data_IF_529760489304
#
_entry.id   IF_529760489304
#
_cell.length_a   1.000
_cell.length_b   1.000
_cell.length_c   1.000
_cell.angle_alpha   90.00
_cell.angle_beta   90.00
_cell.angle_gamma   90.00
#
_symmetry.space_group_name_H-M   'P 1'
#
loop_
_entity.id
_entity.type
_entity.pdbx_description
1 polymer ?
#
# COMPACT_ATOMS: atom_id res chain seq x y z
N UNK A 1 -35.22 -7.30 -17.36
CA UNK A 1 -33.98 -8.39 -17.20
C UNK A 1 -33.50 -7.37 -16.11
N UNK A 2 -33.79 -7.29 -14.55
CA UNK A 2 -32.93 -8.40 -13.56
C UNK A 2 -31.76 -8.34 -13.19
N UNK A 3 -31.12 -7.30 -12.14
CA UNK A 3 -29.88 -7.49 -11.09
C UNK A 3 -30.63 -7.28 -10.30
N UNK A 4 -30.05 -9.36 -9.78
CA UNK A 4 -30.84 -10.09 -8.97
C UNK A 4 -30.39 -9.80 -7.35
N UNK A 5 -29.92 -8.35 -7.22
CA UNK A 5 -29.49 -7.71 -5.60
C UNK A 5 -30.95 -7.06 -5.03
N UNK A 6 -31.76 -6.54 -5.53
CA UNK A 6 -32.83 -5.91 -5.30
C UNK A 6 -33.73 -7.03 -4.46
N UNK A 7 -33.38 -7.83 -4.08
CA UNK A 7 -34.98 -8.83 -3.39
C UNK A 7 -34.16 -9.50 -2.22
N UNK A 8 -32.96 -9.08 -1.52
CA UNK A 8 -32.31 -9.48 -0.11
C UNK A 8 -32.81 -8.33 0.07
N UNK A 9 -33.26 -8.81 1.58
CA UNK A 9 -33.53 -7.80 2.33
C UNK A 9 -32.53 -7.38 3.85
N UNK A 10 -30.94 -7.59 3.06
CA UNK A 10 -30.18 -7.03 3.71
C UNK A 10 -28.69 -6.85 3.12
N UNK A 11 -28.71 -5.23 2.80
CA UNK A 11 -27.41 -4.69 2.01
C UNK A 11 -26.63 -5.00 3.36
N UNK A 12 -25.03 -5.61 2.69
CA UNK A 12 -24.36 -5.56 4.13
C UNK A 12 -23.96 -4.30 4.35
N UNK A 13 -24.38 -4.04 5.75
CA UNK A 13 -23.95 -2.72 6.41
C UNK A 13 -22.57 -2.30 6.61
N UNK A 14 -21.56 -3.03 5.87
CA UNK A 14 -20.18 -2.06 6.40
C UNK A 14 -19.71 -2.63 4.87
N UNK A 15 -19.89 -2.64 3.63
CA UNK A 15 -19.04 -2.25 2.67
C UNK A 15 -19.06 -0.78 2.87
N UNK A 16 -17.77 -0.63 3.95
CA UNK A 16 -16.72 0.26 3.73
C UNK A 16 -15.80 0.30 3.17
N UNK A 17 -15.91 0.74 1.73
CA UNK A 17 -14.89 1.30 0.57
C UNK A 17 -13.67 1.47 1.62
N UNK A 18 -12.73 0.30 1.46
CA UNK A 18 -11.33 0.58 1.97
C UNK A 18 -10.46 1.68 1.35
N UNK A 19 -10.61 3.22 1.02
CA UNK A 19 -10.29 4.04 0.10
C UNK A 19 -8.92 4.28 0.03
N UNK A 20 -8.18 3.85 1.01
CA UNK A 20 -6.69 4.42 0.82
C UNK A 20 -5.72 2.61 0.68
N UNK A 21 -4.89 2.44 -0.32
CA UNK A 21 -4.10 1.32 -0.97
C UNK A 21 -3.16 1.29 0.31
N UNK A 22 -2.51 0.76 0.86
CA UNK A 22 -1.14 0.23 1.71
C UNK A 22 0.34 0.92 0.37
N UNK A 23 1.17 1.52 1.28
CA UNK A 23 2.21 2.69 0.98
C UNK A 23 3.24 1.36 0.82
N UNK A 24 4.11 0.77 -0.15
CA UNK A 24 5.01 -0.13 -0.43
C UNK A 24 6.30 0.90 -0.85
N UNK A 25 7.09 0.56 -0.87
CA UNK A 25 8.83 1.14 -1.50
C UNK A 25 9.17 -0.39 -2.06
N UNK A 26 9.83 0.23 -3.59
CA UNK A 26 9.92 -0.80 -4.49
C UNK A 26 11.34 -0.65 -4.86
N UNK A 27 12.42 -1.90 -5.12
CA UNK A 27 13.48 -1.59 -5.13
C UNK A 27 13.50 -0.89 -7.00
N UNK A 28 14.69 -0.39 -7.50
CA UNK A 28 14.72 -0.12 -8.49
C UNK A 28 14.75 -1.08 -9.59
N UNK A 29 15.05 -2.27 -9.79
CA UNK A 29 15.14 -3.23 -10.90
C UNK A 29 13.35 -3.78 -10.68
N UNK A 30 12.79 -3.38 -9.89
CA UNK A 30 10.98 -4.16 -9.71
C UNK A 30 11.15 -5.31 -9.36
N UNK A 31 11.98 -5.81 -8.96
CA UNK A 31 12.22 -7.55 -8.50
C UNK A 31 11.64 -7.42 -6.90
N UNK A 32 11.73 -6.38 -5.84
CA UNK A 32 11.45 -6.47 -4.54
C UNK A 32 10.84 -5.30 -4.31
N UNK A 33 9.88 -5.20 -3.08
CA UNK A 33 9.21 -4.64 -2.37
C UNK A 33 8.86 -4.66 -1.09
N UNK A 34 8.71 -3.72 -0.30
CA UNK A 34 8.38 -4.04 1.26
C UNK A 34 7.49 -3.01 1.69
N UNK A 35 6.37 -3.51 2.47
CA UNK A 35 5.67 -2.23 3.19
C UNK A 35 6.33 -1.80 4.03
N UNK A 36 5.30 -0.30 4.34
CA UNK A 36 6.02 0.56 5.01
C UNK A 36 5.16 1.01 5.97
N UNK A 37 4.13 0.27 6.27
CA UNK A 37 2.85 0.72 7.33
C UNK A 37 3.13 1.22 8.82
N UNK A 38 4.54 0.95 9.16
CA UNK A 38 5.25 1.45 10.14
C UNK A 38 5.27 3.19 10.11
N UNK A 39 5.91 3.14 8.70
CA UNK A 39 6.23 4.61 8.59
C UNK A 39 5.08 5.63 8.33
N UNK A 40 4.61 5.16 7.43
CA UNK A 40 3.30 5.58 7.31
C UNK A 40 1.97 4.62 6.39
N UNK A 41 0.83 4.55 6.67
CA UNK A 41 0.00 3.50 6.30
C UNK A 41 -0.42 3.69 4.81
N UNK A 42 -0.51 4.95 4.11
CA UNK A 42 -0.79 5.20 2.89
C UNK A 42 0.20 6.23 2.15
N UNK A 43 -0.07 6.80 1.17
CA UNK A 43 0.60 7.76 0.11
C UNK A 43 0.39 8.92 0.80
N UNK A 44 -1.05 9.38 1.33
CA UNK A 44 -1.53 10.59 1.71
C UNK A 44 -1.41 10.62 3.27
N UNK A 45 -1.01 9.95 3.88
CA UNK A 45 -0.54 10.36 5.25
C UNK A 45 1.39 10.30 5.16
N UNK A 46 2.46 9.77 4.03
CA UNK A 46 3.48 10.15 3.97
C UNK A 46 3.75 11.88 3.71
N UNK A 47 2.76 11.99 2.16
CA UNK A 47 2.41 13.48 1.48
C UNK A 47 2.20 14.26 2.72
N UNK A 48 1.45 14.16 3.81
CA UNK A 48 0.99 15.05 4.84
C UNK A 48 2.16 15.92 5.93
N UNK A 49 2.92 14.78 5.95
CA UNK A 49 4.48 14.71 6.91
C UNK A 49 5.62 14.47 5.94
N UNK A 50 5.59 14.82 4.56
CA UNK A 50 6.73 14.32 3.32
C UNK A 50 8.23 15.15 4.43
N UNK A 51 8.57 16.04 5.65
CA UNK A 51 9.80 16.01 5.23
C UNK A 51 10.45 15.37 6.56
N UNK A 52 9.32 14.53 7.52
CA UNK A 52 9.81 13.53 8.21
C UNK A 52 10.19 12.10 7.55
N UNK A 53 9.19 11.95 7.18
CA UNK A 53 9.01 10.76 6.22
C UNK A 53 9.55 10.06 5.25
N UNK A 54 9.91 10.99 4.67
CA UNK A 54 11.04 10.67 3.37
C UNK A 54 11.96 10.49 4.06
N UNK A 55 13.09 10.79 4.26
CA UNK A 55 14.12 10.14 5.04
C UNK A 55 14.41 9.12 5.65
N UNK A 56 13.30 8.87 5.98
CA UNK A 56 13.49 6.92 6.56
C UNK A 56 12.61 6.26 5.43
N UNK A 57 11.84 6.49 4.44
CA UNK A 57 11.43 5.91 2.94
C UNK A 57 12.64 5.76 2.39
N UNK A 58 13.64 7.02 2.18
CA UNK A 58 15.07 6.49 1.52
C UNK A 58 15.41 5.94 2.22
N UNK A 59 15.77 5.46 3.51
CA UNK A 59 16.37 3.93 4.16
C UNK A 59 16.25 2.99 3.98
N UNK A 60 14.71 2.91 3.94
CA UNK A 60 14.00 1.56 3.36
C UNK A 60 14.47 1.71 1.75
N UNK A 61 14.70 2.39 0.71
CA UNK A 61 14.76 1.76 -0.51
C UNK A 61 16.33 1.21 -0.54
N UNK A 62 16.92 2.32 0.10
CA UNK A 62 18.54 1.99 0.24
C UNK A 62 18.50 0.58 0.68
N UNK A 63 18.27 -0.17 1.86
CA UNK A 63 18.16 -1.27 2.18
C UNK A 63 17.44 -2.06 1.18
N UNK A 64 16.55 -2.28 0.36
CA UNK A 64 15.75 -2.86 -0.68
C UNK A 64 16.98 -2.95 -1.72
N UNK A 65 17.65 -1.77 -2.35
CA UNK A 65 18.76 -2.00 -3.30
C UNK A 65 19.61 -3.16 -3.12
N UNK A 66 19.96 -2.50 -1.72
CA UNK A 66 21.12 -3.73 -1.37
C UNK A 66 20.83 -5.41 -0.62
N UNK A 67 19.79 -5.67 -0.97
CA UNK A 67 18.52 -6.80 -1.40
C UNK A 67 18.67 -7.67 0.26
N UNK A 68 18.59 -6.48 1.28
CA UNK A 68 18.88 -7.09 2.56
C UNK A 68 17.53 -7.39 3.21
N UNK A 69 16.34 -6.58 2.71
CA UNK A 69 15.22 -6.91 3.26
C UNK A 69 13.76 -6.62 2.38
N UNK A 70 13.83 -7.11 1.31
CA UNK A 70 12.46 -7.05 0.56
C UNK A 70 12.02 -8.61 0.14
N UNK A 71 10.36 -8.46 -0.34
CA UNK A 71 9.84 -9.63 -0.36
C UNK A 71 9.77 -9.19 -2.21
N UNK A 72 9.47 -10.71 -3.16
CA UNK A 72 9.21 -10.45 -4.75
C UNK A 72 8.04 -9.47 -4.97
N UNK A 73 8.48 -8.94 -5.88
CA UNK A 73 7.33 -7.86 -6.54
C UNK A 73 7.17 -8.42 -7.56
N UNK A 74 5.64 -8.77 -7.67
CA UNK A 74 5.32 -8.88 -9.05
C UNK A 74 4.31 -8.17 -9.76
N UNK A 75 4.84 -7.56 -10.94
CA UNK A 75 3.90 -6.53 -12.11
C UNK A 75 2.80 -7.03 -12.26
N UNK A 76 2.33 -8.45 -12.75
CA UNK A 76 1.52 -8.89 -13.51
C UNK A 76 -0.08 -8.11 -12.83
#
# INVERSE_FOLDING_TARGET
MLNEWAQTKKAPKHAQWVHDGSLVVVSRDLSQYRKVEDIAPTLQAALDDWEVVSPKLQAVYQDLNDNRNGLPFDQT
#
